data_IF_547842712308
#
_entry.id   IF_547842712308
#
_cell.length_a   1.000
_cell.length_b   1.000
_cell.length_c   1.000
_cell.angle_alpha   90.00
_cell.angle_beta   90.00
_cell.angle_gamma   90.00
#
_symmetry.space_group_name_H-M   'P 1'
#
loop_
_entity.id
_entity.type
_entity.pdbx_description
1 polymer ?
#
# COMPACT_ATOMS: atom_id res chain seq x y z
N UNK A 1 -16.82 -2.45 -10.12
CA UNK A 1 -16.06 -3.08 -11.45
C UNK A 1 -15.06 -2.08 -12.08
N UNK A 2 -14.86 -1.39 -11.97
CA UNK A 2 -14.04 0.11 -12.74
C UNK A 2 -12.74 0.43 -11.51
N UNK A 3 -13.27 0.42 -10.30
CA UNK A 3 -11.96 -0.07 -9.49
C UNK A 3 -10.72 -1.29 -9.38
N UNK A 4 -11.49 -2.30 -9.87
CA UNK A 4 -10.88 -3.68 -10.12
C UNK A 4 -10.02 -3.20 -11.32
N UNK A 5 -10.65 -2.88 -12.65
CA UNK A 5 -10.30 -2.73 -14.19
C UNK A 5 -9.20 -2.16 -13.66
N UNK A 6 -8.98 -0.83 -12.90
CA UNK A 6 -7.86 0.33 -13.03
C UNK A 6 -6.93 -0.25 -11.83
N UNK A 7 -7.27 -0.74 -10.57
CA UNK A 7 -5.98 -1.94 -10.02
C UNK A 7 -5.37 -2.82 -11.00
N UNK A 8 -5.78 -3.00 -11.41
CA UNK A 8 -5.55 -4.75 -11.88
C UNK A 8 -4.39 -3.88 -13.41
N UNK A 9 -4.76 -2.99 -13.60
CA UNK A 9 -4.07 -2.44 -15.15
C UNK A 9 -2.51 -1.16 -14.40
N UNK A 10 -2.93 -0.95 -13.18
CA UNK A 10 -2.06 -0.23 -12.33
C UNK A 10 -0.97 -1.23 -11.69
N UNK A 11 -1.63 -2.50 -10.87
CA UNK A 11 -0.38 -3.53 -10.67
C UNK A 11 0.13 -4.09 -12.09
N UNK A 12 -0.54 -4.25 -13.45
CA UNK A 12 0.26 -4.87 -14.26
C UNK A 12 1.40 -4.03 -14.77
N UNK A 13 1.64 -2.72 -14.66
CA UNK A 13 2.64 -1.81 -14.90
C UNK A 13 3.48 -1.76 -13.99
N UNK A 14 3.07 -2.02 -12.21
CA UNK A 14 4.02 -1.79 -11.50
C UNK A 14 4.62 -2.74 -11.11
N UNK A 15 4.12 -4.24 -11.70
CA UNK A 15 4.79 -5.55 -11.82
C UNK A 15 6.26 -5.70 -12.71
N UNK A 16 5.89 -4.81 -13.62
CA UNK A 16 7.16 -4.46 -14.78
C UNK A 16 8.70 -3.74 -13.56
N UNK A 17 7.77 -2.49 -13.56
CA UNK A 17 8.86 -1.78 -12.18
C UNK A 17 9.50 -2.69 -11.40
N UNK A 18 8.40 -3.28 -10.57
CA UNK A 18 9.19 -4.39 -9.02
C UNK A 18 10.13 -5.60 -9.94
N UNK A 19 10.18 -6.12 -11.23
CA UNK A 19 10.73 -7.08 -11.87
C UNK A 19 12.24 -6.33 -12.08
N UNK A 20 12.32 -5.04 -13.14
CA UNK A 20 12.96 -4.24 -13.47
C UNK A 20 14.25 -4.18 -12.59
N UNK A 21 13.43 -3.37 -11.33
CA UNK A 21 14.04 -3.01 -9.72
C UNK A 21 14.60 -4.45 -9.42
N UNK A 22 14.10 -5.61 -9.29
CA UNK A 22 14.93 -6.89 -8.69
C UNK A 22 15.88 -7.67 -9.06
N UNK A 23 15.25 -7.29 -10.73
CA UNK A 23 16.65 -7.60 -11.42
C UNK A 23 18.19 -6.33 -11.64
N UNK A 24 17.78 -5.24 -10.73
CA UNK A 24 18.83 -4.60 -10.83
C UNK A 24 19.70 -5.01 -9.28
N UNK A 25 18.85 -5.16 -8.25
CA UNK A 25 19.19 -5.85 -6.64
C UNK A 25 19.64 -7.07 -6.77
N UNK A 26 19.68 -8.12 -7.37
CA UNK A 26 20.19 -9.33 -7.70
C UNK A 26 21.35 -9.13 -8.36
N UNK A 27 21.35 -8.06 -9.27
CA UNK A 27 23.00 -8.02 -10.17
C UNK A 27 23.69 -7.27 -9.05
N UNK A 28 23.32 -6.49 -8.17
CA UNK A 28 24.31 -5.85 -7.26
C UNK A 28 24.14 -6.80 -6.10
N UNK A 29 23.50 -7.88 -5.80
CA UNK A 29 23.89 -9.03 -4.80
C UNK A 29 24.47 -9.95 -5.44
N UNK A 30 24.45 -10.42 -6.47
CA UNK A 30 25.11 -11.97 -6.94
C UNK A 30 26.25 -11.56 -7.95
N UNK A 31 25.82 -10.35 -8.81
CA UNK A 31 27.06 -10.28 -9.89
C UNK A 31 28.47 -9.32 -9.25
N UNK A 32 28.02 -8.52 -8.15
CA UNK A 32 28.68 -7.20 -7.70
C UNK A 32 29.40 -7.46 -6.80
N UNK A 33 28.50 -8.49 -5.57
CA UNK A 33 29.06 -8.83 -4.24
C UNK A 33 28.63 -7.33 -3.47
N UNK A 34 27.86 -6.41 -3.99
CA UNK A 34 27.84 -5.08 -2.72
C UNK A 34 27.07 -5.20 -2.34
N UNK A 35 25.74 -6.67 -2.49
CA UNK A 35 24.51 -6.14 -1.71
C UNK A 35 24.12 -7.58 -0.99
N UNK A 36 23.60 -8.09 0.02
CA UNK A 36 23.21 -8.96 0.73
C UNK A 36 22.19 -9.70 -0.51
N UNK A 37 22.23 -11.16 -0.64
CA UNK A 37 21.45 -11.89 -1.35
C UNK A 37 20.27 -12.28 -0.93
N UNK A 38 19.80 -11.89 0.20
CA UNK A 38 18.49 -11.78 0.78
C UNK A 38 17.77 -10.60 0.22
N UNK A 39 18.66 -9.20 -0.21
CA UNK A 39 17.57 -8.36 -0.20
C UNK A 39 16.71 -8.22 -1.95
N UNK A 40 17.24 -8.64 -2.50
CA UNK A 40 15.74 -8.63 -3.79
C UNK A 40 14.15 -9.30 -3.04
N UNK A 41 14.47 -9.96 -2.30
CA UNK A 41 13.54 -10.70 -2.07
C UNK A 41 12.70 -10.09 -0.63
N UNK A 42 13.31 -9.34 -0.17
CA UNK A 42 13.16 -8.09 1.00
C UNK A 42 12.41 -7.48 0.14
N UNK A 43 12.72 -6.36 -0.67
CA UNK A 43 12.45 -5.49 -1.53
C UNK A 43 10.90 -6.23 -2.23
N UNK A 44 10.73 -7.48 -2.81
CA UNK A 44 9.39 -7.71 -3.60
C UNK A 44 8.36 -7.81 -2.05
N UNK A 45 9.12 -8.63 -1.29
CA UNK A 45 7.85 -9.07 -0.11
C UNK A 45 7.06 -7.64 0.45
N UNK A 46 8.23 -6.38 0.47
CA UNK A 46 7.27 -4.66 0.49
C UNK A 46 6.18 -4.52 -0.26
N UNK A 47 7.04 -4.78 -1.55
CA UNK A 47 5.99 -4.43 -2.33
C UNK A 47 4.82 -4.49 -2.24
N UNK A 48 4.68 -6.38 -2.26
CA UNK A 48 3.74 -7.53 -2.32
C UNK A 48 2.68 -7.17 -0.97
N UNK A 49 3.15 -7.36 0.15
CA UNK A 49 2.39 -6.69 1.33
C UNK A 49 1.38 -5.17 1.35
N UNK A 50 2.54 -4.36 0.95
CA UNK A 50 1.74 -3.25 0.60
C UNK A 50 0.70 -3.08 -0.44
N UNK A 51 0.68 -3.39 -1.58
CA UNK A 51 0.15 -4.31 -3.06
C UNK A 51 -1.34 -4.63 -2.47
N UNK A 52 -1.16 -5.91 -1.33
CA UNK A 52 -1.72 -6.48 -1.39
C UNK A 52 -3.21 -5.59 -0.26
N UNK A 53 -2.38 -4.73 0.97
CA UNK A 53 -3.10 -3.59 1.64
C UNK A 53 -4.02 -3.26 0.99
N UNK A 54 -3.81 -2.19 -0.07
CA UNK A 54 -4.51 -1.32 -1.23
C UNK A 54 -5.56 -2.23 -2.03
N UNK A 55 -5.48 -3.23 -2.15
CA UNK A 55 -6.09 -4.26 -2.52
C UNK A 55 -7.69 -4.67 -1.97
N UNK A 56 -6.54 -5.34 -0.67
CA UNK A 56 -7.94 -5.53 0.21
C UNK A 56 -8.52 -3.91 0.95
N UNK A 57 -8.32 -3.27 1.11
CA UNK A 57 -8.93 -1.80 1.43
C UNK A 57 -10.08 -1.21 0.61
N UNK A 58 -9.63 -1.67 -0.85
CA UNK A 58 -10.63 -1.45 -1.99
C UNK A 58 -11.77 -2.43 -1.87
N UNK A 59 -11.36 -3.31 -1.95
CA UNK A 59 -11.92 -4.27 -1.88
C UNK A 59 -13.29 -4.11 -0.80
N UNK A 60 -12.88 -3.92 0.87
CA UNK A 60 -13.82 -3.44 1.74
C UNK A 60 -14.54 -2.61 1.60
N UNK A 61 -13.72 -1.19 0.98
CA UNK A 61 -14.76 -0.20 0.83
C UNK A 61 -15.31 0.08 -0.56
N UNK A 62 -15.27 -0.96 -1.27
CA UNK A 62 -16.22 -0.74 -2.47
C UNK A 62 -17.74 -1.59 -2.16
N UNK A 63 -17.21 -2.93 -1.21
CA UNK A 63 -18.46 -3.48 -0.69
C UNK A 63 -19.44 -2.75 0.89
N UNK A 64 -18.68 -1.97 1.14
CA UNK A 64 -19.18 -1.45 1.75
C UNK A 64 -20.18 -0.17 1.52
N UNK A 65 -19.27 0.82 0.61
CA UNK A 65 -19.94 1.68 -0.04
C UNK A 65 -21.50 2.25 -0.24
N UNK A 66 -22.13 0.69 -0.36
CA UNK A 66 -23.22 0.56 -0.77
C UNK A 66 -24.59 0.52 0.54
N UNK A 67 -23.66 -0.39 1.65
CA UNK A 67 -24.66 -0.92 2.40
C UNK A 67 -24.29 0.66 3.62
N UNK A 68 -23.55 1.42 3.10
CA UNK A 68 -23.52 2.77 4.22
C UNK A 68 -24.52 3.32 3.66
N UNK A 69 -24.66 4.07 2.28
CA UNK A 69 -25.66 4.38 1.86
C UNK A 69 -27.18 3.43 2.07
N UNK A 70 -27.11 2.20 2.49
CA UNK A 70 -28.65 1.63 2.59
C UNK A 70 -28.77 1.86 3.98
N UNK A 71 -27.79 2.00 5.09
CA UNK A 71 -27.87 2.08 6.86
C UNK A 71 -28.45 3.30 7.04
N UNK A 72 -27.76 4.73 6.03
CA UNK A 72 -28.13 5.96 6.11
C UNK A 72 -29.39 6.23 5.64
N UNK A 73 -30.51 5.30 5.10
CA UNK A 73 -31.48 5.56 4.85
C UNK A 73 -32.56 5.37 6.43
N UNK A 74 -32.33 4.60 7.23
CA UNK A 74 -32.57 4.61 8.35
C UNK A 74 -32.11 4.98 9.23
N UNK A 75 -30.76 5.44 9.59
CA UNK A 75 -30.67 6.55 10.17
C UNK A 75 -28.78 7.34 10.41
N UNK A 76 -28.50 7.75 10.52
CA UNK A 76 -27.10 8.60 10.48
C UNK A 76 -26.18 7.82 10.99
N UNK A 77 -26.62 7.51 12.15
CA UNK A 77 -25.70 6.57 12.80
C UNK A 77 -25.73 5.28 12.18
N UNK A 78 -26.00 4.44 11.89
CA UNK A 78 -26.70 2.83 11.22
C UNK A 78 -25.51 3.24 10.28
N UNK A 79 -25.64 4.45 9.04
CA UNK A 79 -24.70 4.46 8.07
C UNK A 79 -23.62 4.49 8.54
N UNK A 80 -23.33 5.71 9.46
CA UNK A 80 -21.92 5.48 10.20
C UNK A 80 -21.03 4.78 10.53
N UNK A 81 -21.40 3.64 11.63
CA UNK A 81 -21.17 2.53 12.50
C UNK A 81 -20.97 1.22 10.74
N UNK A 82 -21.51 1.07 9.69
CA UNK A 82 -20.75 0.63 8.24
C UNK A 82 -19.66 1.09 7.93
N UNK A 83 -19.90 2.20 7.51
CA UNK A 83 -18.61 3.08 7.30
C UNK A 83 -17.22 2.76 8.16
N UNK A 84 -17.50 3.56 9.66
CA UNK A 84 -16.39 2.88 10.75
C UNK A 84 -16.13 1.89 10.65
N UNK A 85 -16.93 0.37 10.72
CA UNK A 85 -16.12 -0.74 10.72
C UNK A 85 -15.77 -1.41 9.18
N UNK A 86 -15.82 -0.57 8.15
CA UNK A 86 -15.47 -0.65 7.41
C UNK A 86 -13.86 -0.53 7.10
N UNK A 87 -13.86 0.69 7.48
CA UNK A 87 -12.45 1.52 7.84
C UNK A 87 -11.57 0.80 8.98
N UNK A 88 -11.98 0.20 10.07
CA UNK A 88 -11.54 -0.69 11.14
C UNK A 88 -10.89 -1.74 9.96
N UNK A 89 -11.55 -2.47 9.30
CA UNK A 89 -11.14 -3.84 8.32
C UNK A 89 -10.01 -3.09 8.29
N UNK A 90 -9.71 -1.89 6.96
CA UNK A 90 -8.74 -1.34 6.60
C UNK A 90 -7.23 -1.44 7.39
N UNK A 91 -7.79 -0.70 9.05
CA UNK A 91 -6.62 -0.58 9.76
C UNK A 91 -6.00 -2.09 10.67
N UNK A 92 -7.11 -2.87 10.47
CA UNK A 92 -6.00 -4.01 10.91
C UNK A 92 -5.15 -4.74 10.05
N UNK A 93 -5.85 -4.71 8.84
CA UNK A 93 -5.17 -5.37 7.80
C UNK A 93 -3.63 -4.67 7.13
N UNK A 94 -4.07 -3.33 7.03
CA UNK A 94 -2.46 -2.44 7.16
C UNK A 94 -1.44 -3.00 8.37
N UNK A 95 -1.94 -3.00 9.52
CA UNK A 95 -0.82 -2.80 10.84
C UNK A 95 -1.17 -4.57 11.03
N UNK A 96 -1.56 -5.41 10.75
CA UNK A 96 -1.46 -7.11 11.00
C UNK A 96 -0.69 -6.88 10.12
N UNK A 97 -0.47 -7.05 8.71
CA UNK A 97 0.69 -7.82 7.81
C UNK A 97 1.48 -7.10 7.84
N UNK A 98 1.34 -5.48 8.71
CA UNK A 98 3.13 -4.67 9.02
C UNK A 98 3.66 -5.60 10.27
N UNK A 99 3.08 -5.54 10.83
CA UNK A 99 3.65 -6.63 11.80
C UNK A 99 3.75 -8.27 11.50
N UNK A 100 3.41 -8.51 11.11
CA UNK A 100 3.55 -10.29 10.38
C UNK A 100 4.91 -9.88 9.82
N UNK A 101 4.80 -9.07 8.42
CA UNK A 101 5.96 -9.16 7.33
C UNK A 101 7.37 -8.74 8.58
N UNK A 102 7.47 -7.70 9.27
CA UNK A 102 8.67 -7.16 10.02
C UNK A 102 8.97 -8.91 11.08
N UNK A 103 8.57 -8.94 11.70
CA UNK A 103 8.61 -9.99 12.68
C UNK A 103 8.94 -11.57 11.87
N UNK A 104 8.30 -11.92 11.04
CA UNK A 104 8.59 -12.99 10.26
C UNK A 104 10.27 -12.81 9.62
N UNK A 105 10.12 -11.61 8.87
CA UNK A 105 11.54 -11.00 8.44
C UNK A 105 12.70 -11.09 9.28
N UNK A 106 12.53 -10.78 10.78
CA UNK A 106 13.34 -10.62 11.98
C UNK A 106 13.92 -11.70 12.12
N UNK A 107 12.70 -12.76 12.11
CA UNK A 107 13.02 -14.53 12.89
C UNK A 107 13.60 -14.95 11.47
N UNK A 108 12.75 -15.11 10.64
CA UNK A 108 13.76 -15.20 9.27
C UNK A 108 15.65 -15.55 9.51
N UNK A 109 15.73 -14.13 9.59
CA UNK A 109 16.99 -13.88 9.53
C UNK A 109 17.81 -13.88 10.65
N UNK A 110 17.35 -13.73 11.94
CA UNK A 110 17.78 -14.05 13.19
C UNK A 110 17.97 -15.72 13.62
N UNK A 111 17.01 -15.97 13.63
CA UNK A 111 16.72 -17.51 14.32
C UNK A 111 16.74 -18.44 13.15
N UNK A 112 16.28 -18.81 11.71
CA UNK A 112 16.01 -19.76 10.92
C UNK A 112 17.52 -19.33 9.86
N UNK A 113 18.00 -18.06 9.70
CA UNK A 113 19.60 -18.45 9.00
C UNK A 113 20.28 -19.23 8.95
N UNK A 114 20.67 -18.45 10.90
CA UNK A 114 21.96 -19.68 11.41
C UNK A 114 22.16 -21.10 11.67
N UNK A 115 20.50 -21.81 11.06
CA UNK A 115 20.30 -23.40 11.46
C UNK A 115 20.87 -23.20 9.96
N UNK A 116 20.82 -22.59 8.67
CA UNK A 116 21.64 -23.01 7.84
C UNK A 116 22.96 -22.82 7.50
N UNK A 117 23.29 -22.35 8.61
CA UNK A 117 24.98 -22.25 8.40
C UNK A 117 25.09 -20.25 8.21
N UNK A 118 23.96 -19.59 7.82
CA UNK A 118 24.31 -18.37 7.19
C UNK A 118 23.96 -17.13 8.28
N UNK A 119 25.11 -16.77 9.42
CA UNK A 119 24.98 -16.20 10.47
C UNK A 119 24.72 -14.74 10.19
N UNK A 120 23.83 -13.65 10.20
CA UNK A 120 23.65 -12.21 9.93
C UNK A 120 24.14 -11.18 10.92
N UNK A 121 25.42 -10.88 11.53
CA UNK A 121 25.16 -9.84 12.76
C UNK A 121 23.93 -8.54 12.30
N UNK A 122 23.50 -8.31 13.62
CA UNK A 122 22.46 -7.56 13.68
C UNK A 122 22.29 -5.98 12.71
N UNK A 123 23.64 -6.06 12.11
CA UNK A 123 23.22 -4.61 11.87
C UNK A 123 23.23 -4.79 9.81
N UNK A 124 23.54 -5.93 9.56
CA UNK A 124 22.88 -6.67 8.45
C UNK A 124 21.75 -7.22 8.58
N UNK A 125 20.85 -7.61 9.05
CA UNK A 125 19.54 -7.43 9.71
C UNK A 125 18.58 -6.47 8.70
N UNK A 126 18.99 -5.38 10.11
CA UNK A 126 18.47 -4.14 9.84
C UNK A 126 18.95 -3.59 8.60
N UNK A 127 19.87 -3.39 7.74
CA UNK A 127 19.85 -2.83 6.37
C UNK A 127 19.16 -3.92 5.33
N UNK A 128 19.36 -5.69 5.51
CA UNK A 128 18.34 -6.29 4.88
C UNK A 128 16.69 -5.71 5.20
N UNK A 129 15.81 -5.75 6.38
CA UNK A 129 15.20 -5.10 6.42
C UNK A 129 14.38 -3.82 6.15
N UNK A 130 15.34 -2.73 5.87
CA UNK A 130 15.00 -1.95 5.52
C UNK A 130 14.99 -1.34 3.94
N UNK A 131 15.29 -2.21 3.98
CA UNK A 131 15.43 -2.59 2.12
C UNK A 131 13.80 -3.05 1.73
N UNK A 132 13.56 -4.04 2.41
CA UNK A 132 11.98 -4.64 2.21
C UNK A 132 10.47 -2.93 2.32
N UNK A 133 11.18 -2.37 3.78
CA UNK A 133 10.76 -0.62 3.43
C UNK A 133 10.40 -0.12 1.72
N UNK A 134 12.21 -0.18 1.71
CA UNK A 134 12.19 0.38 0.05
C UNK A 134 11.19 -0.05 -1.26
N UNK A 135 10.79 -1.38 -1.07
CA UNK A 135 9.73 -2.28 -1.84
C UNK A 135 8.50 -1.44 -1.25
N UNK A 136 7.67 -1.55 -0.26
CA UNK A 136 6.63 -0.84 0.23
C UNK A 136 6.73 0.62 -0.41
N UNK A 137 7.67 1.41 0.24
CA UNK A 137 7.65 2.69 -0.41
C UNK A 137 7.44 2.66 -2.04
N UNK A 138 7.93 2.16 -3.01
CA UNK A 138 7.90 1.99 -4.25
C UNK A 138 6.73 1.50 -4.63
N UNK A 139 5.71 0.81 -4.05
CA UNK A 139 4.49 0.51 -4.45
C UNK A 139 4.10 1.46 -4.07
N UNK A 140 3.78 1.79 -2.64
CA UNK A 140 2.91 3.11 -2.01
C UNK A 140 3.00 4.16 -3.34
N UNK A 141 4.09 4.81 -3.91
CA UNK A 141 4.23 5.77 -4.34
C UNK A 141 3.40 5.49 -5.79
N UNK A 142 3.44 4.17 -6.79
CA UNK A 142 2.65 4.37 -7.75
C UNK A 142 1.01 4.27 -7.08
N UNK A 143 0.75 3.85 -6.38
CA UNK A 143 -0.32 3.34 -5.65
C UNK A 143 -0.81 5.00 -5.33
N UNK A 144 -0.52 5.75 -4.87
CA UNK A 144 -0.96 6.70 -4.66
C UNK A 144 -0.81 8.09 -5.69
N UNK A 145 0.73 7.81 -6.32
CA UNK A 145 0.07 8.90 -7.85
C UNK A 145 -0.73 8.52 -8.85
N UNK A 146 -0.65 7.37 -9.16
CA UNK A 146 -1.40 6.74 -10.22
C UNK A 146 -2.96 6.75 -9.64
N UNK A 147 -3.28 6.63 -8.57
CA UNK A 147 -4.74 6.32 -8.14
C UNK A 147 -5.38 7.89 -7.91
N UNK A 148 -4.29 8.89 -7.67
CA UNK A 148 -4.70 10.38 -6.93
C UNK A 148 -4.64 11.14 -8.41
N UNK A 149 -3.91 11.07 -9.27
CA UNK A 149 -4.32 11.44 -10.52
C UNK A 149 -5.48 11.03 -11.19
N UNK A 150 -5.87 9.56 -11.33
CA UNK A 150 -7.02 8.98 -12.01
C UNK A 150 -8.11 9.86 -11.09
N UNK A 151 -8.32 9.66 -9.67
CA UNK A 151 -9.37 10.66 -8.72
C UNK A 151 -10.03 11.81 -9.22
N UNK A 152 -8.67 12.65 -9.02
CA UNK A 152 -8.77 14.34 -9.07
C UNK A 152 -8.52 14.54 -10.49
N UNK A 153 -8.20 13.74 -11.26
CA UNK A 153 -8.37 14.33 -12.84
C UNK A 153 -10.40 14.17 -13.09
N UNK A 154 -10.99 13.16 -12.16
CA UNK A 154 -12.17 12.71 -12.29
C UNK A 154 -13.41 13.68 -11.57
N UNK A 155 -13.12 14.05 -10.31
CA UNK A 155 -13.43 14.63 -9.61
C UNK A 155 -13.45 16.07 -10.19
N UNK A 156 -12.54 16.69 -10.42
CA UNK A 156 -12.72 18.52 -10.83
C UNK A 156 -13.22 18.20 -12.33
N UNK A 157 -13.36 17.36 -12.90
CA UNK A 157 -14.14 17.39 -14.18
C UNK A 157 -15.34 17.03 -13.91
N UNK A 158 -15.80 16.47 -12.94
CA UNK A 158 -17.39 16.00 -12.44
C UNK A 158 -17.82 17.34 -12.32
N UNK A 159 -17.39 17.75 -10.87
CA UNK A 159 -17.77 19.17 -10.41
C UNK A 159 -17.54 20.34 -11.35
N UNK A 160 -16.69 20.72 -11.81
CA UNK A 160 -16.88 22.01 -12.87
C UNK A 160 -17.84 22.18 -13.63
N UNK A 161 -17.87 21.29 -15.13
CA UNK A 161 -18.92 20.93 -15.53
C UNK A 161 -20.18 20.60 -14.89
N UNK A 162 -20.79 20.05 -13.82
CA UNK A 162 -21.47 19.45 -13.30
C UNK A 162 -22.33 20.47 -12.33
N UNK A 163 -21.70 21.19 -11.27
CA UNK A 163 -21.99 21.79 -10.78
C UNK A 163 -22.02 23.46 -11.17
N UNK A 164 -20.90 23.90 -11.54
CA UNK A 164 -20.93 25.30 -12.03
C UNK A 164 -21.29 25.70 -13.73
N UNK A 165 -20.99 24.87 -14.59
CA UNK A 165 -21.62 25.18 -16.10
C UNK A 165 -23.00 24.89 -16.49
N UNK A 166 -23.25 23.11 -15.81
CA UNK A 166 -24.78 22.80 -15.68
C UNK A 166 -25.75 23.32 -14.85
N UNK A 167 -25.14 23.69 -14.20
CA UNK A 167 -26.08 23.55 -12.83
C UNK A 167 -26.86 22.71 -12.08
N UNK A 168 -26.24 21.48 -12.09
CA UNK A 168 -26.57 19.94 -12.01
C UNK A 168 -26.10 19.63 -10.45
N UNK A 169 -27.04 19.04 -9.42
CA UNK A 169 -26.07 18.43 -8.25
C UNK A 169 -24.96 17.83 -8.72
N UNK A 170 -24.29 17.35 -7.21
CA UNK A 170 -22.96 16.44 -7.07
C UNK A 170 -23.33 15.21 -7.46
N UNK A 171 -22.67 14.62 -8.12
CA UNK A 171 -22.99 12.95 -7.83
C UNK A 171 -24.08 12.74 -9.00
N UNK A 172 -24.28 13.56 -9.66
CA UNK A 172 -25.67 13.61 -10.35
C UNK A 172 -25.85 12.71 -11.61
N UNK A 173 -26.57 11.27 -11.56
CA UNK A 173 -26.19 10.40 -12.60
C UNK A 173 -26.37 10.19 -14.09
N UNK A 174 -26.62 11.89 -14.76
CA UNK A 174 -26.66 12.69 -15.98
C UNK A 174 -25.10 13.11 -15.93
N UNK A 175 -24.08 13.42 -15.31
CA UNK A 175 -22.63 13.44 -15.03
C UNK A 175 -22.04 12.46 -15.44
N UNK A 176 -21.33 12.37 -16.71
CA UNK A 176 -21.35 10.87 -17.02
C UNK A 176 -19.44 10.89 -16.36
N UNK A 177 -19.00 11.67 -15.47
CA UNK A 177 -17.97 11.46 -14.79
C UNK A 177 -17.62 10.95 -13.57
N UNK A 178 -19.64 11.03 -12.82
CA UNK A 178 -19.41 10.51 -11.31
C UNK A 178 -18.91 9.31 -11.57
N UNK A 179 -19.27 8.19 -12.23
CA UNK A 179 -18.13 6.86 -12.23
C UNK A 179 -16.87 7.00 -12.04
N UNK A 180 -15.93 7.77 -13.03
CA UNK A 180 -15.07 7.68 -12.79
C UNK A 180 -14.37 8.41 -10.99
N UNK A 181 -15.09 9.25 -10.74
CA UNK A 181 -14.85 9.84 -9.83
C UNK A 181 -15.12 8.62 -8.11
N UNK A 182 -16.05 8.26 -8.07
CA UNK A 182 -16.70 7.24 -7.57
C UNK A 182 -16.10 5.82 -7.63
N UNK A 183 -15.26 5.39 -8.56
CA UNK A 183 -14.35 4.63 -8.81
C UNK A 183 -13.16 5.27 -8.16
N UNK A 184 -12.49 6.32 -8.54
CA UNK A 184 -11.41 7.36 -7.94
C UNK A 184 -10.98 7.25 -6.48
N UNK A 185 -12.03 7.49 -6.14
CA UNK A 185 -12.43 7.25 -4.26
C UNK A 185 -11.43 5.84 -3.60
N UNK A 186 -11.90 4.99 -4.35
CA UNK A 186 -11.57 3.56 -4.05
C UNK A 186 -9.91 3.28 -4.84
N UNK A 187 -9.60 3.59 -5.83
CA UNK A 187 -8.40 3.67 -6.31
C UNK A 187 -7.34 4.33 -5.72
N UNK A 188 -7.62 5.80 -5.56
CA UNK A 188 -6.61 6.84 -4.93
C UNK A 188 -6.79 6.62 -3.11
N UNK A 189 -7.66 7.25 -2.51
CA UNK A 189 -8.34 7.39 -1.71
C UNK A 189 -7.88 6.34 -0.21
N UNK A 190 -8.61 5.00 -1.44
CA UNK A 190 -8.55 4.07 -0.22
C UNK A 190 -7.45 3.36 -0.87
N UNK A 191 -7.57 2.35 -1.64
CA UNK A 191 -6.22 1.55 -2.28
C UNK A 191 -5.00 2.28 -1.92
N UNK A 192 -4.69 3.55 -2.38
CA UNK A 192 -3.48 4.34 -2.39
C UNK A 192 -2.85 4.99 -0.66
N UNK A 193 -4.06 4.97 0.31
CA UNK A 193 -3.70 5.26 1.27
C UNK A 193 -3.08 4.26 1.97
N UNK A 194 -4.23 2.84 1.78
CA UNK A 194 -3.98 2.03 1.99
C UNK A 194 -1.91 1.28 2.08
N UNK A 195 -1.66 1.26 1.13
CA UNK A 195 -0.42 0.76 0.65
C UNK A 195 0.64 1.82 1.46
N UNK A 196 0.65 3.43 1.12
CA UNK A 196 1.07 4.21 2.14
C UNK A 196 0.97 4.15 3.79
N UNK A 197 0.31 3.92 4.23
CA UNK A 197 -0.24 3.89 5.93
C UNK A 197 0.73 2.29 6.55
N UNK A 198 0.87 1.37 5.55
CA UNK A 198 2.06 0.13 5.21
C UNK A 198 2.89 0.74 5.32
N UNK A 199 3.63 1.35 4.19
CA UNK A 199 4.87 1.56 4.11
C UNK A 199 5.21 2.80 5.10
N UNK A 200 4.55 3.78 5.58
CA UNK A 200 4.84 4.48 6.94
C UNK A 200 4.88 3.84 8.07
N UNK A 201 3.96 2.82 9.03
CA UNK A 201 4.64 2.56 9.36
C UNK A 201 5.60 1.39 9.58
N UNK A 202 5.48 0.83 8.94
CA UNK A 202 6.81 -0.37 8.71
C UNK A 202 8.10 0.28 8.23
N UNK A 203 8.49 1.62 7.24
CA UNK A 203 9.43 2.29 7.63
C UNK A 203 9.81 2.79 9.11
N UNK A 204 8.53 3.40 10.14
CA UNK A 204 9.20 4.25 11.18
C UNK A 204 9.93 2.89 12.00
N UNK A 205 9.35 1.60 12.12
CA UNK A 205 9.52 1.03 12.81
C UNK A 205 11.40 0.24 12.42
N UNK A 206 11.63 -0.18 11.44
CA UNK A 206 12.74 -0.35 10.52
C UNK A 206 13.37 0.79 10.75
N UNK A 207 13.57 1.94 10.60
CA UNK A 207 14.19 3.23 10.82
C UNK A 207 14.85 3.11 12.78
N UNK A 208 13.75 2.92 12.90
CA UNK A 208 13.94 2.52 14.64
C UNK A 208 14.92 1.81 15.28
N UNK A 209 14.88 0.38 14.22
CA UNK A 209 15.57 -0.57 14.20
C UNK A 209 16.85 -0.53 13.92
N UNK A 210 17.03 0.14 12.84
CA UNK A 210 18.43 0.20 12.12
C UNK A 210 19.27 1.13 12.71
N UNK A 211 18.28 2.20 13.62
CA UNK A 211 19.16 3.28 14.91
C UNK A 211 19.91 2.70 15.52
N UNK A 212 18.50 1.98 16.18
CA UNK A 212 19.65 1.52 17.54
C UNK A 212 20.59 0.61 17.73
N UNK A 213 20.68 -0.07 16.62
CA UNK A 213 21.59 -1.03 16.34
C UNK A 213 23.21 -0.06 16.06
N UNK A 214 23.09 0.97 15.37
CA UNK A 214 24.31 1.75 14.94
C UNK A 214 24.46 2.26 16.22
N UNK A 215 23.59 2.41 17.19
CA UNK A 215 23.94 3.31 18.34
C UNK A 215 24.74 2.58 18.97
N UNK A 216 23.78 1.02 19.44
CA UNK A 216 24.73 -0.01 20.17
C UNK A 216 26.17 0.15 19.33
N UNK A 217 26.34 -0.73 18.17
CA UNK A 217 27.54 -0.86 17.53
C UNK A 217 28.42 0.65 17.87
N UNK A 218 28.49 1.67 18.19
CA UNK A 218 29.20 2.99 18.23
C UNK A 218 29.57 2.83 19.71
N UNK A 219 28.80 2.43 20.69
CA UNK A 219 29.18 2.07 22.30
C UNK A 219 30.29 0.94 22.30
#
# INVERSE_FOLDING_TARGET
QGAMAYLKRQYSVVTIVFIVLACILGYMAYGLQVQNGVVPFAFLTGGFFSGLCGFLGMKTATMASNRTTAGARESLNNGLQVAFRAGAVMGLVVVGFALVDITGWFIILYKIFPLFGKEYHLSTITVVMLTFGMGASTQALFARVGGGIFTKAADVGADLVGKVEAGIPEDDPRNPATIADNVGDNVGDVAGMGADLYESYCGSILATAALGVAAAAAL
#
